data_IF_765973756936
#
_entry.id   IF_765973756936
#
_cell.length_a   1.000
_cell.length_b   1.000
_cell.length_c   1.000
_cell.angle_alpha   90.00
_cell.angle_beta   90.00
_cell.angle_gamma   90.00
#
_symmetry.space_group_name_H-M   'P 1'
#
loop_
_entity.id
_entity.type
_entity.pdbx_description
1 polymer ?
#
# COMPACT_ATOMS: atom_id res chain seq x y z
N UNK A 1 20.22 -2.94 30.38
CA UNK A 1 20.16 -3.64 30.15
C UNK A 1 20.62 -3.71 29.68
N UNK A 2 20.34 -3.04 29.76
CA UNK A 2 19.80 -3.34 29.23
C UNK A 2 19.23 -3.22 29.09
N UNK A 3 19.49 -2.93 29.15
CA UNK A 3 19.11 -2.96 28.93
C UNK A 3 18.73 -2.86 28.50
N UNK A 4 18.42 -2.87 28.75
CA UNK A 4 18.20 -2.87 28.31
C UNK A 4 17.58 -2.80 27.84
N UNK A 5 17.49 -2.34 28.18
CA UNK A 5 16.87 -2.18 28.16
C UNK A 5 16.10 -1.91 28.37
N UNK A 6 16.11 -1.92 28.32
CA UNK A 6 15.57 -1.76 27.45
C UNK A 6 15.62 -1.26 27.12
N UNK A 7 16.08 -0.71 27.66
CA UNK A 7 15.78 -0.64 27.45
C UNK A 7 15.98 -0.85 27.07
N UNK A 8 15.82 -0.92 27.28
CA UNK A 8 16.27 -0.81 26.65
C UNK A 8 16.12 -1.47 26.22
N UNK A 9 16.13 -1.34 26.57
CA UNK A 9 16.13 -1.54 26.20
C UNK A 9 15.34 -0.96 25.56
N UNK A 10 15.18 -0.85 26.03
CA UNK A 10 15.17 -0.08 25.57
C UNK A 10 15.00 -0.16 25.02
N UNK A 11 15.45 0.34 24.91
CA UNK A 11 16.27 0.36 24.23
C UNK A 11 16.16 -0.04 24.36
N UNK A 12 16.02 -0.12 24.54
CA UNK A 12 16.23 -0.72 23.71
C UNK A 12 15.63 -0.30 23.07
N UNK A 13 15.46 -0.71 22.87
CA UNK A 13 15.48 -0.33 22.65
C UNK A 13 15.00 0.43 22.47
N UNK A 14 15.15 0.71 22.25
CA UNK A 14 15.48 1.51 22.17
C UNK A 14 16.22 1.65 21.98
N UNK A 15 16.64 1.33 22.11
CA UNK A 15 17.37 0.98 21.82
C UNK A 15 17.38 0.34 21.69
N UNK A 16 17.61 0.42 21.53
CA UNK A 16 18.37 -0.21 20.88
C UNK A 16 17.57 0.41 19.89
N UNK A 17 17.78 1.02 20.25
CA UNK A 17 17.98 1.10 19.40
C UNK A 17 18.46 1.83 19.09
N UNK A 18 18.69 2.24 19.24
CA UNK A 18 19.92 2.23 19.34
C UNK A 18 20.73 1.98 19.26
N UNK A 19 21.14 1.68 19.69
CA UNK A 19 21.46 1.07 18.93
C UNK A 19 21.47 0.54 18.59
N UNK A 20 22.23 0.69 18.20
CA UNK A 20 22.08 0.22 17.58
C UNK A 20 21.98 0.63 17.55
N UNK A 21 21.19 1.34 17.65
CA UNK A 21 21.12 2.01 16.54
C UNK A 21 21.98 2.21 16.20
N UNK A 22 21.52 2.91 16.13
CA UNK A 22 22.04 3.35 15.13
C UNK A 22 22.12 2.06 15.26
N UNK A 23 22.81 1.77 14.77
CA UNK A 23 22.16 1.19 14.11
C UNK A 23 21.59 0.47 13.92
N UNK A 24 21.29 0.78 13.59
CA UNK A 24 20.11 -0.13 13.31
C UNK A 24 19.38 1.13 13.20
N UNK A 25 19.57 1.64 12.47
CA UNK A 25 18.26 1.60 12.11
C UNK A 25 18.28 1.22 11.16
N UNK A 26 17.68 0.61 11.31
CA UNK A 26 17.23 -0.11 10.77
C UNK A 26 16.88 -0.13 9.33
N UNK A 27 16.89 -0.60 9.08
CA UNK A 27 16.53 -0.65 7.98
C UNK A 27 15.43 -0.55 7.74
N UNK A 28 14.79 0.50 7.20
CA UNK A 28 13.72 0.68 6.73
C UNK A 28 13.90 -0.30 5.02
N UNK A 29 12.51 -0.87 4.77
CA UNK A 29 12.93 -1.43 3.41
C UNK A 29 12.53 -0.67 2.54
N UNK A 30 14.00 -0.64 1.10
CA UNK A 30 14.11 0.51 0.15
C UNK A 30 12.77 0.63 -0.49
N UNK A 31 12.15 1.54 0.04
CA UNK A 31 11.16 1.96 -1.14
C UNK A 31 11.61 2.65 -2.27
N UNK A 32 11.27 2.29 -3.78
CA UNK A 32 12.45 2.78 -4.48
C UNK A 32 10.81 3.57 -5.68
N UNK A 33 9.46 3.33 -4.99
CA UNK A 33 8.34 3.72 -5.99
C UNK A 33 8.11 4.98 -5.68
N UNK A 34 7.02 5.43 -6.28
CA UNK A 34 6.42 6.54 -6.25
C UNK A 34 5.51 6.89 -6.57
N UNK A 35 4.57 7.99 -6.42
CA UNK A 35 3.24 8.35 -6.71
C UNK A 35 3.15 9.32 -8.11
N UNK A 36 2.63 9.28 -8.86
CA UNK A 36 2.56 9.73 -9.88
C UNK A 36 1.34 10.67 -10.14
N UNK A 37 1.26 11.78 -10.15
CA UNK A 37 0.17 12.50 -10.52
C UNK A 37 -0.38 12.82 -11.55
N UNK A 38 -1.56 12.86 -11.95
CA UNK A 38 -1.94 13.00 -13.35
C UNK A 38 -3.49 13.78 -13.84
N UNK A 39 -3.11 14.94 -13.96
CA UNK A 39 -4.42 16.04 -14.31
C UNK A 39 -5.28 15.89 -15.49
N UNK A 40 -6.53 16.28 -15.80
CA UNK A 40 -7.21 15.37 -16.74
C UNK A 40 -8.35 16.57 -16.79
N UNK A 41 -9.21 16.72 -18.05
CA UNK A 41 -10.39 17.36 -18.00
C UNK A 41 -11.51 17.23 -16.98
N UNK A 42 -11.43 15.74 -16.65
CA UNK A 42 -12.14 15.31 -15.59
C UNK A 42 -11.55 15.12 -14.24
N UNK A 43 -10.58 15.75 -13.82
CA UNK A 43 -9.97 16.26 -12.35
C UNK A 43 -8.27 15.76 -12.50
N UNK A 44 -8.26 15.24 -11.40
CA UNK A 44 -6.88 15.00 -11.17
C UNK A 44 -6.52 13.35 -9.86
N UNK A 45 -5.90 12.71 -10.70
CA UNK A 45 -5.81 11.72 -10.21
C UNK A 45 -4.31 10.57 -10.00
N UNK A 46 -3.91 9.82 -9.12
CA UNK A 46 -2.35 9.52 -9.19
C UNK A 46 -2.79 7.84 -9.20
N UNK A 47 -1.44 7.43 -9.56
CA UNK A 47 -1.23 6.12 -9.78
C UNK A 47 0.21 5.78 -9.05
N UNK A 48 -0.13 4.55 -8.14
CA UNK A 48 1.74 4.28 -7.67
C UNK A 48 2.41 3.34 -8.41
N UNK A 49 3.21 3.76 -8.57
CA UNK A 49 4.26 3.06 -9.42
C UNK A 49 5.48 2.36 -8.92
N UNK A 50 5.95 1.14 -8.93
CA UNK A 50 6.86 0.51 -8.36
C UNK A 50 8.44 0.56 -8.42
N UNK A 51 9.21 0.47 -8.02
CA UNK A 51 11.03 0.61 -8.51
C UNK A 51 11.08 0.28 -10.14
N UNK A 52 10.35 -0.35 -10.52
CA UNK A 52 10.62 -0.99 -11.99
C UNK A 52 9.90 0.14 -12.58
N UNK A 53 9.13 0.88 -12.30
CA UNK A 53 8.34 1.76 -13.14
C UNK A 53 7.41 1.25 -13.49
N UNK A 54 6.81 0.23 -12.91
CA UNK A 54 5.39 -0.70 -13.44
C UNK A 54 4.41 0.26 -12.50
N UNK A 55 3.25 0.41 -13.60
CA UNK A 55 2.26 0.95 -12.44
C UNK A 55 1.41 -0.72 -11.21
N UNK A 56 1.59 -0.29 -10.31
CA UNK A 56 1.26 -1.55 -9.67
C UNK A 56 -0.74 -0.83 -8.85
N UNK A 57 -1.19 0.48 -8.94
CA UNK A 57 -2.37 0.84 -8.73
C UNK A 57 -2.74 2.06 -9.33
N UNK A 58 -4.08 2.84 -9.26
CA UNK A 58 -4.53 3.62 -10.01
C UNK A 58 -5.44 4.33 -8.83
N UNK A 59 -5.83 5.46 -8.66
CA UNK A 59 -6.68 5.49 -8.32
C UNK A 59 -7.90 6.38 -8.97
N UNK A 60 -8.92 6.80 -8.42
CA UNK A 60 -9.99 7.36 -9.10
C UNK A 60 -9.86 8.79 -8.72
N UNK A 61 -10.74 9.68 -9.86
CA UNK A 61 -10.24 10.90 -10.24
C UNK A 61 -11.10 11.89 -9.55
N UNK A 62 -10.26 12.89 -8.70
CA UNK A 62 -10.64 13.48 -7.61
C UNK A 62 -10.83 15.06 -8.07
N UNK A 63 -11.52 15.99 -7.59
CA UNK A 63 -12.06 16.78 -8.05
C UNK A 63 -11.04 18.27 -7.78
N UNK A 64 -9.96 17.83 -6.89
CA UNK A 64 -8.61 18.60 -6.52
C UNK A 64 -7.61 18.26 -5.89
N UNK A 65 -6.71 19.05 -6.05
CA UNK A 65 -5.24 18.85 -5.25
C UNK A 65 -5.13 17.81 -4.26
N UNK A 66 -6.42 18.43 -2.82
CA UNK A 66 -6.34 18.21 -1.52
C UNK A 66 -7.08 17.10 -1.70
N UNK A 67 -7.98 16.89 -2.49
CA UNK A 67 -8.51 15.71 -2.03
C UNK A 67 -7.52 14.64 -2.51
N UNK A 68 -7.14 14.81 -3.91
CA UNK A 68 -5.87 13.64 -3.89
C UNK A 68 -5.24 13.82 -3.00
N UNK A 69 -4.53 14.47 -2.41
CA UNK A 69 -3.46 14.39 -1.59
C UNK A 69 -3.83 13.19 -0.18
N UNK A 70 -4.92 13.96 0.29
CA UNK A 70 -6.06 12.87 1.30
C UNK A 70 -5.87 11.37 0.77
N UNK A 71 -6.26 11.37 -0.58
CA UNK A 71 -6.00 9.75 -1.48
C UNK A 71 -4.72 9.01 -1.03
N UNK A 72 -3.98 9.56 -1.36
CA UNK A 72 -2.25 9.06 -1.26
C UNK A 72 -1.90 8.74 0.51
N UNK A 73 -2.68 9.91 1.16
CA UNK A 73 -2.38 9.65 2.67
C UNK A 73 -3.21 8.62 3.10
N UNK A 74 -4.64 8.33 2.49
CA UNK A 74 -4.84 7.27 2.71
C UNK A 74 -4.40 5.76 2.60
N UNK A 75 -3.93 5.69 1.66
CA UNK A 75 -3.46 4.57 1.03
C UNK A 75 -1.61 4.02 1.71
N UNK A 76 -0.79 5.07 1.97
CA UNK A 76 0.00 5.43 3.10
C UNK A 76 -0.57 5.01 4.29
N UNK A 77 -1.65 5.15 4.87
CA UNK A 77 -2.02 4.60 6.14
C UNK A 77 -2.40 3.15 6.23
N UNK A 78 -3.54 2.79 4.98
CA UNK A 78 -4.01 1.84 5.09
C UNK A 78 -3.78 0.52 4.21
N UNK A 79 -2.74 1.13 3.54
CA UNK A 79 -1.99 -0.93 2.69
C UNK A 79 -1.41 -1.42 3.76
N UNK A 80 -0.37 -0.46 4.35
CA UNK A 80 0.32 -1.56 4.92
C UNK A 80 -0.32 -2.24 6.35
N UNK A 81 -1.40 -2.04 6.71
CA UNK A 81 -2.38 -3.06 7.71
C UNK A 81 -3.30 -3.55 7.34
N UNK A 82 -4.03 -3.47 5.80
CA UNK A 82 -5.18 -3.95 5.27
C UNK A 82 -4.97 -5.49 5.51
N UNK A 83 -6.15 -6.16 5.60
CA UNK A 83 -6.23 -7.42 5.11
C UNK A 83 -6.92 -7.57 3.52
N UNK A 84 -6.38 -9.23 3.45
CA UNK A 84 -6.97 -9.39 2.64
C UNK A 84 -8.03 -10.19 2.13
N UNK A 85 -8.98 -10.43 1.51
CA UNK A 85 -10.44 -10.88 1.66
C UNK A 85 -10.32 -11.18 -0.37
N UNK A 86 -10.17 -12.84 -0.50
CA UNK A 86 -9.79 -13.34 -1.56
C UNK A 86 -11.52 -13.60 -2.01
N UNK A 87 -12.06 -13.03 -2.82
CA UNK A 87 -13.31 -13.00 -3.30
C UNK A 87 -13.49 -14.06 -4.58
N UNK A 88 -12.15 -14.75 -4.84
CA UNK A 88 -12.33 -15.72 -5.97
C UNK A 88 -12.29 -17.24 -5.01
N UNK A 89 -11.96 -17.21 -3.96
CA UNK A 89 -12.20 -18.20 -3.44
C UNK A 89 -13.47 -19.28 -3.14
N UNK A 90 -13.28 -20.06 -3.45
CA UNK A 90 -14.78 -21.59 -3.08
C UNK A 90 -15.38 -20.70 -2.02
N UNK A 91 -15.08 -20.86 -0.98
CA UNK A 91 -15.62 -20.40 0.20
C UNK A 91 -14.43 -18.59 0.28
N UNK A 92 -15.76 -17.50 0.38
CA UNK A 92 -14.82 -16.68 0.92
C UNK A 92 -15.15 -15.92 2.37
N UNK A 93 -14.20 -15.73 3.00
CA UNK A 93 -14.27 -15.45 4.50
C UNK A 93 -13.82 -13.72 4.18
N UNK A 94 -15.04 -13.06 4.85
CA UNK A 94 -14.98 -11.92 4.76
C UNK A 94 -14.02 -11.22 5.84
N UNK A 95 -13.28 -9.74 5.37
CA UNK A 95 -12.37 -9.20 5.88
C UNK A 95 -12.81 -7.81 6.94
N UNK A 96 -12.08 -7.17 7.14
CA UNK A 96 -12.98 -5.96 7.54
C UNK A 96 -12.13 -4.92 7.06
N UNK A 97 -12.69 -3.78 6.73
CA UNK A 97 -11.63 -2.65 6.30
C UNK A 97 -10.70 -2.15 7.19
N UNK A 98 -9.32 -1.52 7.20
CA UNK A 98 -9.65 -1.86 5.86
C UNK A 98 -8.96 -2.73 4.83
N UNK A 99 -9.04 -3.12 3.58
CA UNK A 99 -9.21 -4.62 2.93
C UNK A 99 -8.25 -4.27 1.75
N UNK A 100 -7.70 -5.35 1.28
CA UNK A 100 -7.87 -5.36 0.14
C UNK A 100 -8.72 -6.42 -0.71
N UNK A 101 -9.48 -6.29 -2.07
CA UNK A 101 -10.23 -7.39 -2.26
C UNK A 101 -9.72 -8.10 -3.73
N UNK A 102 -9.51 -9.45 -3.48
CA UNK A 102 -9.21 -9.77 -5.00
C UNK A 102 -10.66 -10.38 -5.72
N UNK A 103 -10.71 -10.32 -6.76
CA UNK A 103 -11.88 -10.08 -7.37
C UNK A 103 -11.58 -10.77 -8.88
N UNK A 104 -12.34 -11.50 -9.25
CA UNK A 104 -12.59 -11.67 -11.03
C UNK A 104 -13.00 -10.66 -12.30
N UNK A 105 -12.46 -9.92 -12.97
CA UNK A 105 -12.92 -9.19 -14.25
C UNK A 105 -13.64 -9.97 -14.65
N UNK A 106 -14.24 -9.60 -16.20
CA UNK A 106 -15.31 -9.77 -16.86
C UNK A 106 -14.40 -10.55 -17.74
N UNK A 107 -13.34 -10.16 -18.15
CA UNK A 107 -12.19 -11.32 -18.82
C UNK A 107 -11.38 -12.40 -18.00
N UNK A 108 -11.84 -12.86 -16.40
CA UNK A 108 -11.25 -13.62 -16.19
C UNK A 108 -10.10 -13.05 -15.49
N UNK A 109 -9.41 -12.47 -15.69
CA UNK A 109 -8.78 -11.83 -14.99
C UNK A 109 -8.38 -11.31 -13.85
N UNK A 110 -7.52 -11.49 -12.66
CA UNK A 110 -7.41 -11.30 -11.39
C UNK A 110 -6.82 -9.98 -10.96
N UNK A 111 -8.21 -9.26 -10.36
CA UNK A 111 -7.51 -7.44 -9.52
C UNK A 111 -7.47 -7.40 -8.32
N UNK A 112 -7.21 -6.77 -8.04
CA UNK A 112 -7.57 -6.14 -6.64
C UNK A 112 -7.52 -4.69 -6.13
N UNK A 113 -8.15 -4.45 -5.15
CA UNK A 113 -8.65 -2.90 -4.96
C UNK A 113 -8.80 -2.64 -3.43
N UNK A 114 -7.78 -1.71 -2.88
CA UNK A 114 -7.90 -1.82 -1.72
C UNK A 114 -8.99 -0.25 -1.23
N UNK A 115 -9.63 -0.98 -0.02
CA UNK A 115 -10.58 0.08 0.26
C UNK A 115 -10.03 0.31 1.71
N UNK A 116 -10.38 1.32 2.04
CA UNK A 116 -9.80 2.54 3.52
C UNK A 116 -11.10 1.87 4.44
N UNK A 117 -10.45 1.94 5.67
CA UNK A 117 -11.28 2.25 6.66
C UNK A 117 -12.91 2.09 6.48
N UNK A 118 -13.05 3.50 5.92
CA UNK A 118 -14.32 3.50 5.64
C UNK A 118 -14.92 2.83 4.74
N UNK A 119 -14.72 2.17 3.85
CA UNK A 119 -14.79 1.13 2.68
C UNK A 119 -14.83 2.06 1.67
N UNK A 120 -14.26 3.03 1.51
CA UNK A 120 -14.33 3.65 0.08
C UNK A 120 -12.93 2.78 -1.11
N UNK A 121 -12.77 2.62 -1.77
CA UNK A 121 -12.29 2.23 -2.88
C UNK A 121 -10.99 3.51 -3.06
N UNK A 122 -9.39 3.12 -2.82
CA UNK A 122 -8.71 3.85 -2.96
C UNK A 122 -7.82 4.17 -3.97
N UNK A 123 -7.71 2.70 -4.45
CA UNK A 123 -6.32 2.04 -5.50
C UNK A 123 -7.18 0.94 -5.89
N UNK A 124 -6.80 0.45 -7.12
CA UNK A 124 -7.43 -0.83 -7.95
C UNK A 124 -5.87 -0.01 -8.67
N UNK A 125 -6.24 -2.14 -9.24
CA UNK A 125 -5.23 -2.52 -9.74
C UNK A 125 -5.60 -2.83 -11.16
N UNK A 126 -4.50 -3.50 -11.93
CA UNK A 126 -4.65 -3.67 -13.17
C UNK A 126 -5.20 -5.21 -13.36
N UNK A 127 -5.26 -5.90 -14.45
CA UNK A 127 -5.74 -7.09 -14.37
C UNK A 127 -4.52 -8.19 -14.37
N UNK A 128 -4.25 -9.33 -13.41
CA UNK A 128 -3.06 -9.87 -13.57
C UNK A 128 -4.21 -11.09 -14.32
N UNK A 129 -2.88 -12.49 -15.05
CA UNK A 129 -3.38 -13.20 -15.46
C UNK A 129 -3.82 -15.20 -14.26
N UNK A 130 -2.86 -14.48 -13.11
CA UNK A 130 -2.93 -15.51 -12.20
C UNK A 130 -3.33 -14.93 -10.80
N UNK A 131 -3.68 -15.43 -10.19
CA UNK A 131 -3.60 -15.10 -8.96
C UNK A 131 -2.59 -14.67 -8.15
N UNK A 132 -1.76 -16.00 -8.12
CA UNK A 132 0.28 -15.34 -7.64
C UNK A 132 0.59 -14.00 -7.85
N UNK A 133 0.39 -13.91 -8.87
CA UNK A 133 0.71 -12.05 -9.90
C UNK A 133 0.01 -11.44 -9.04
N UNK A 134 -1.14 -11.19 -8.21
CA UNK A 134 -2.30 -10.59 -8.42
C UNK A 134 -2.04 -10.09 -6.88
N UNK A 135 -0.97 -11.51 -6.19
CA UNK A 135 -0.77 -11.35 -4.49
C UNK A 135 0.31 -10.23 -4.67
N UNK A 136 1.30 -10.92 -5.58
CA UNK A 136 2.19 -9.86 -5.51
C UNK A 136 2.24 -9.11 -5.95
N UNK A 137 0.91 -8.28 -6.32
CA UNK A 137 0.94 -6.53 -7.07
C UNK A 137 0.58 -6.05 -5.45
N UNK A 138 -0.21 -7.02 -4.88
CA UNK A 138 -1.01 -6.41 -3.53
C UNK A 138 0.44 -6.25 -2.18
N UNK A 139 1.63 -7.07 -2.28
CA UNK A 139 2.36 -6.80 -1.82
C UNK A 139 3.61 -5.93 -2.01
N UNK A 140 3.10 -5.38 -3.41
CA UNK A 140 4.38 -4.55 -4.21
C UNK A 140 3.58 -2.62 -3.66
N UNK A 141 2.05 -3.19 -3.43
CA UNK A 141 1.30 -1.68 -3.07
C UNK A 141 1.88 -1.79 -1.54
N UNK A 142 2.17 -2.87 -1.21
CA UNK A 142 2.19 -2.56 0.73
C UNK A 142 3.44 -2.10 0.92
N UNK A 143 4.43 -2.39 0.09
CA UNK A 143 5.71 -1.99 -0.35
C UNK A 143 6.28 -0.74 -0.52
N UNK A 144 5.83 -0.22 -1.53
CA UNK A 144 5.61 1.14 -2.20
C UNK A 144 4.99 2.39 -1.36
N UNK A 145 3.86 1.79 -0.30
CA UNK A 145 2.79 2.89 -0.04
C UNK A 145 3.76 3.68 0.13
N UNK A 146 4.70 3.69 0.79
CA UNK A 146 5.81 5.15 1.66
C UNK A 146 5.97 6.20 0.76
N UNK A 147 5.63 5.91 -0.54
CA UNK A 147 6.27 6.56 -1.56
C UNK A 147 6.22 7.78 -1.56
N UNK A 148 6.99 8.97 -2.31
CA UNK A 148 7.09 10.09 -2.53
C UNK A 148 6.34 10.42 -3.53
N UNK A 149 5.60 11.20 -3.67
CA UNK A 149 4.88 12.02 -5.02
C UNK A 149 6.13 12.61 -5.70
N UNK A 150 6.38 12.33 -6.89
CA UNK A 150 6.79 12.49 -8.20
C UNK A 150 6.88 13.77 -8.63
N UNK A 151 8.16 14.29 -8.93
CA UNK A 151 7.62 15.83 -9.46
C UNK A 151 7.66 16.44 -10.78
#
# INVERSE_FOLDING_TARGET
>A
MEEPDEEKAAEAAEFFKAVYAGIFEEEKPVCNGKYIVKETASGISFRLAAGNNQIIGISEVYSGKAAMEKGIESVRKNAPVANVEDQTAETVVPATCPKFEIYNDKAGEFRFRLKARNGEIILASEGYKTKASCENGIESVRKNAPAEIAE
#
